data_IF_261625372421
#
_entry.id   IF_261625372421
#
_cell.length_a   1.000
_cell.length_b   1.000
_cell.length_c   1.000
_cell.angle_alpha   90.00
_cell.angle_beta   90.00
_cell.angle_gamma   90.00
#
_symmetry.space_group_name_H-M   'P 1'
#
loop_
_entity.id
_entity.type
_entity.pdbx_description
1 polymer ?
#
# COMPACT_ATOMS: atom_id res chain seq x y z
N UNK A 1 -8.63 0.39 22.88
CA UNK A 1 -7.36 0.63 22.45
C UNK A 1 -6.62 -0.09 21.55
N UNK A 2 -6.44 -1.23 22.62
CA UNK A 2 -5.17 -2.56 22.30
C UNK A 2 -6.08 -3.48 20.85
N UNK A 3 -7.48 -3.38 20.17
CA UNK A 3 -7.68 -3.74 19.28
C UNK A 3 -7.41 -2.95 17.98
N UNK A 4 -7.35 -1.61 18.09
CA UNK A 4 -6.49 -0.79 17.16
C UNK A 4 -5.63 -1.08 16.45
N UNK A 5 -4.66 -1.22 17.70
CA UNK A 5 -3.24 -1.52 17.58
C UNK A 5 -3.11 -3.08 16.93
N UNK A 6 -3.61 -4.07 17.54
CA UNK A 6 -3.34 -5.33 16.84
C UNK A 6 -3.95 -4.91 15.12
N UNK A 7 -5.45 -4.59 15.25
CA UNK A 7 -5.26 -4.22 13.72
C UNK A 7 -4.26 -3.92 12.87
N UNK A 8 -3.78 -2.46 13.36
CA UNK A 8 -2.53 -1.80 12.95
C UNK A 8 -1.55 -2.96 12.71
N UNK A 9 -1.25 -3.49 13.28
CA UNK A 9 -0.43 -4.69 13.24
C UNK A 9 -0.45 -5.59 12.27
N UNK A 10 -1.75 -6.33 12.64
CA UNK A 10 -1.83 -6.89 11.38
C UNK A 10 -1.71 -6.57 9.54
N UNK A 11 -2.28 -5.10 10.03
CA UNK A 11 -2.46 -4.26 8.39
C UNK A 11 -1.03 -4.43 7.63
N UNK A 12 -0.03 -3.86 8.83
CA UNK A 12 1.44 -3.61 8.83
C UNK A 12 2.48 -5.07 8.10
N UNK A 13 1.87 -6.03 8.74
CA UNK A 13 2.65 -7.12 8.76
C UNK A 13 2.26 -8.36 7.65
N UNK A 14 0.66 -7.69 7.43
CA UNK A 14 0.28 -8.42 5.46
C UNK A 14 1.08 -7.10 4.44
N UNK A 15 1.18 -5.89 4.92
CA UNK A 15 2.23 -5.13 3.80
C UNK A 15 3.60 -5.85 3.58
N UNK A 16 4.43 -6.01 4.81
CA UNK A 16 5.45 -6.58 4.90
C UNK A 16 5.40 -7.78 3.96
N UNK A 17 4.48 -8.82 4.57
CA UNK A 17 4.41 -9.88 3.45
C UNK A 17 4.48 -10.11 2.07
N UNK A 18 3.71 -9.20 1.78
CA UNK A 18 3.51 -8.53 0.55
C UNK A 18 4.58 -8.44 -0.07
N UNK A 19 5.50 -7.20 0.46
CA UNK A 19 6.96 -7.09 -0.02
C UNK A 19 7.70 -7.99 -0.04
N UNK A 20 7.70 -9.53 1.08
CA UNK A 20 8.90 -9.95 1.04
C UNK A 20 8.16 -11.12 -0.39
N UNK A 21 7.41 -11.08 -0.44
CA UNK A 21 6.55 -12.03 -1.82
C UNK A 21 7.25 -11.19 -2.93
N UNK A 22 7.14 -10.33 -3.08
CA UNK A 22 7.46 -9.69 -4.12
C UNK A 22 9.49 -9.69 -4.39
N UNK A 23 9.67 -9.38 -3.46
CA UNK A 23 11.27 -9.92 -3.49
C UNK A 23 11.56 -10.93 -3.71
N UNK A 24 11.02 -11.87 -2.97
CA UNK A 24 11.27 -13.59 -3.23
C UNK A 24 10.86 -13.79 -4.68
N UNK A 25 10.15 -13.43 -5.31
CA UNK A 25 9.34 -13.61 -6.60
C UNK A 25 11.03 -13.28 -7.54
N UNK A 26 11.31 -11.89 -7.20
CA UNK A 26 11.95 -11.45 -8.01
C UNK A 26 13.43 -11.31 -7.85
N UNK A 27 14.22 -11.70 -6.70
CA UNK A 27 15.72 -12.30 -6.41
C UNK A 27 15.44 -13.87 -6.48
N UNK A 28 14.49 -14.41 -6.21
CA UNK A 28 14.71 -16.54 -5.84
C UNK A 28 15.64 -16.39 -4.45
N UNK A 29 16.04 -15.70 -3.53
CA UNK A 29 16.82 -15.84 -2.46
C UNK A 29 16.08 -16.40 -1.45
N UNK A 30 16.97 -17.84 -1.07
CA UNK A 30 16.36 -18.23 0.32
C UNK A 30 16.02 -17.54 1.39
N UNK A 31 16.97 -16.20 1.95
CA UNK A 31 16.50 -15.44 2.88
C UNK A 31 15.13 -14.91 2.88
N UNK A 32 14.78 -14.62 1.54
CA UNK A 32 13.73 -13.90 1.85
C UNK A 32 12.34 -14.78 1.73
N UNK A 33 12.89 -16.48 1.16
CA UNK A 33 11.97 -17.09 1.76
C UNK A 33 11.51 -17.66 3.81
N UNK A 34 12.42 -17.62 4.04
CA UNK A 34 12.87 -17.93 5.61
C UNK A 34 11.82 -16.78 6.05
N UNK A 35 12.36 -15.20 5.36
CA UNK A 35 11.21 -14.08 6.07
C UNK A 35 9.60 -14.31 5.73
N UNK A 36 9.48 -14.89 4.21
CA UNK A 36 8.17 -15.30 4.26
C UNK A 36 7.43 -16.13 5.45
N UNK A 37 8.16 -17.47 5.53
CA UNK A 37 7.96 -18.14 6.38
C UNK A 37 7.44 -16.97 8.02
N UNK A 38 8.37 -16.45 8.13
CA UNK A 38 8.50 -16.02 9.55
C UNK A 38 7.06 -14.81 9.69
N UNK A 39 7.14 -14.18 8.27
CA UNK A 39 6.11 -13.29 8.72
C UNK A 39 4.67 -13.85 8.26
N UNK A 40 4.72 -15.08 7.62
CA UNK A 40 3.05 -16.17 7.76
C UNK A 40 2.87 -16.26 9.42
N UNK A 41 3.99 -16.97 9.85
CA UNK A 41 3.93 -17.40 11.44
C UNK A 41 3.23 -16.32 12.09
N UNK A 42 3.74 -14.74 12.18
CA UNK A 42 3.43 -13.46 12.28
C UNK A 42 1.76 -13.57 12.58
N UNK A 43 1.54 -13.40 11.20
CA UNK A 43 0.42 -12.65 10.56
C UNK A 43 -0.86 -13.98 11.45
N UNK A 44 -0.73 -15.34 11.50
CA UNK A 44 -1.20 -16.50 12.16
C UNK A 44 -1.80 -16.00 13.81
N UNK A 45 -0.43 -15.44 14.21
CA UNK A 45 0.40 -15.30 15.71
C UNK A 45 -1.17 -14.13 15.78
N UNK A 46 -1.00 -13.09 15.69
CA UNK A 46 -1.98 -11.90 15.22
C UNK A 46 -3.12 -12.26 14.94
N UNK A 47 -3.35 -13.04 13.93
CA UNK A 47 -5.08 -13.39 14.14
C UNK A 47 -5.51 -14.11 15.19
N UNK A 48 -5.24 -14.93 15.49
CA UNK A 48 -5.48 -16.28 16.29
C UNK A 48 -5.52 -15.19 17.85
N UNK A 49 -4.99 -14.24 18.63
CA UNK A 49 -4.91 -13.40 19.26
C UNK A 49 -5.96 -12.32 19.37
N UNK A 50 -6.38 -11.42 18.07
CA UNK A 50 -7.24 -11.22 17.65
C UNK A 50 -8.70 -12.11 17.88
N UNK A 51 -8.91 -13.11 17.47
CA UNK A 51 -10.06 -14.12 17.53
C UNK A 51 -10.14 -14.50 19.28
N UNK A 52 -9.54 -14.89 19.90
CA UNK A 52 -8.97 -14.79 21.14
C UNK A 52 -9.88 -13.68 22.38
N UNK A 53 -9.19 -12.78 21.68
CA UNK A 53 -9.94 -11.55 22.63
C UNK A 53 -11.42 -11.16 21.86
N UNK A 54 -11.34 -11.46 20.91
CA UNK A 54 -12.62 -11.64 19.73
C UNK A 54 -13.63 -12.32 21.12
N UNK A 55 -13.48 -13.47 21.48
CA UNK A 55 -14.30 -14.74 22.30
C UNK A 55 -13.90 -13.95 23.05
N UNK A 56 -12.80 -13.74 23.85
CA UNK A 56 -13.13 -13.49 25.76
C UNK A 56 -13.78 -12.66 26.31
N UNK A 57 -13.48 -11.26 25.17
CA UNK A 57 -14.02 -9.90 25.41
C UNK A 57 -15.28 -9.53 24.15
N UNK A 58 -16.25 -9.98 24.15
CA UNK A 58 -16.59 -8.84 23.30
C UNK A 58 -17.35 -7.76 23.00
N UNK A 59 -17.35 -6.96 24.92
CA UNK A 59 -17.89 -6.20 24.63
C UNK A 59 -16.82 -5.32 24.03
N UNK A 60 -15.35 -5.56 23.83
CA UNK A 60 -14.42 -4.36 23.52
C UNK A 60 -14.63 -4.42 21.65
N UNK A 61 -15.19 -5.50 21.11
CA UNK A 61 -15.75 -5.57 19.63
C UNK A 61 -16.77 -4.34 19.50
N UNK A 62 -17.69 -4.67 20.08
CA UNK A 62 -19.13 -3.90 20.37
C UNK A 62 -19.19 -2.00 20.33
N UNK A 63 -17.91 -1.78 21.20
CA UNK A 63 -17.18 -0.60 21.72
C UNK A 63 -16.29 -0.28 20.49
N UNK A 64 -15.97 -0.97 19.20
CA UNK A 64 -15.31 -0.43 17.84
C UNK A 64 -16.09 0.43 17.41
N UNK A 65 -15.64 1.80 17.39
CA UNK A 65 -15.85 2.59 16.59
C UNK A 65 -15.92 2.71 15.05
N UNK A 66 -16.52 1.81 14.45
CA UNK A 66 -16.60 1.39 12.63
C UNK A 66 -15.95 2.44 11.91
N UNK A 67 -16.30 3.33 12.14
CA UNK A 67 -16.37 4.72 11.10
C UNK A 67 -15.05 5.24 11.41
N UNK A 68 -14.36 4.95 12.24
CA UNK A 68 -12.63 5.65 12.82
C UNK A 68 -12.09 4.33 11.95
N UNK A 69 -12.07 2.81 12.20
CA UNK A 69 -11.69 2.12 11.77
C UNK A 69 -11.50 2.27 10.35
N UNK A 70 -12.63 2.11 9.56
CA UNK A 70 -12.35 2.40 8.28
C UNK A 70 -11.96 3.41 7.65
N UNK A 71 -11.77 4.36 8.38
CA UNK A 71 -11.50 5.72 8.22
C UNK A 71 -9.85 5.59 8.37
N UNK A 72 -8.88 5.00 9.32
CA UNK A 72 -7.62 4.65 9.30
C UNK A 72 -7.10 3.48 8.57
N UNK A 73 -7.94 2.57 7.97
CA UNK A 73 -8.10 1.85 6.90
C UNK A 73 -7.95 2.97 5.40
N UNK A 74 -8.41 3.32 5.24
CA UNK A 74 -8.85 4.42 3.97
C UNK A 74 -7.19 4.74 3.80
N UNK A 75 -7.22 5.72 5.00
CA UNK A 75 -5.44 6.31 5.00
C UNK A 75 -4.55 5.10 4.55
N UNK A 76 -4.54 4.31 5.06
CA UNK A 76 -3.17 3.40 4.83
C UNK A 76 -3.69 2.74 3.51
N UNK A 77 -4.70 2.35 3.12
CA UNK A 77 -4.57 1.81 1.36
C UNK A 77 -4.15 3.26 0.60
N UNK A 78 -4.63 4.64 1.04
CA UNK A 78 -4.54 5.84 0.31
C UNK A 78 -2.67 6.16 -0.18
N UNK A 79 -2.09 5.91 1.23
CA UNK A 79 -0.93 5.98 1.58
C UNK A 79 -0.05 4.75 0.72
N UNK A 80 -0.40 3.40 0.41
CA UNK A 80 -0.03 2.14 -0.03
C UNK A 80 0.09 2.86 -1.55
N UNK A 81 -1.77 3.33 -2.18
CA UNK A 81 -1.74 3.57 -3.23
C UNK A 81 -0.55 4.93 -3.90
N UNK A 82 -0.39 5.64 -3.18
CA UNK A 82 0.61 6.77 -2.93
C UNK A 82 2.16 6.27 -3.28
N UNK A 83 2.75 5.32 -2.52
CA UNK A 83 3.87 4.81 -2.24
C UNK A 83 3.84 3.90 -3.58
N UNK A 84 2.78 3.37 -4.28
CA UNK A 84 3.09 2.39 -5.58
C UNK A 84 3.25 3.07 -6.64
N UNK A 85 2.48 4.33 -6.93
CA UNK A 85 3.02 5.37 -7.80
C UNK A 85 4.03 6.22 -7.62
N UNK A 86 4.48 6.50 -6.68
CA UNK A 86 6.18 7.05 -6.81
C UNK A 86 6.65 6.10 -6.84
N UNK A 87 6.89 4.87 -6.48
CA UNK A 87 7.94 3.64 -7.02
C UNK A 87 8.12 3.73 -8.78
N UNK A 88 6.72 3.41 -9.46
CA UNK A 88 6.79 3.82 -10.60
C UNK A 88 7.15 4.90 -11.49
N UNK A 89 6.68 5.92 -10.73
CA UNK A 89 7.12 7.55 -11.29
C UNK A 89 8.69 7.03 -11.48
N UNK A 90 9.57 6.94 -9.98
CA UNK A 90 10.81 6.98 -9.97
C UNK A 90 12.03 5.66 -11.19
N UNK A 91 10.88 5.29 -10.88
CA UNK A 91 11.52 3.79 -12.56
C UNK A 91 11.53 4.34 -13.52
N UNK A 92 10.35 5.17 -14.26
CA UNK A 92 10.26 6.03 -15.06
C UNK A 92 11.43 7.06 -15.75
N UNK A 93 11.60 7.97 -14.61
CA UNK A 93 12.34 9.26 -14.54
C UNK A 93 13.84 8.81 -14.19
N UNK A 94 14.16 7.56 -13.47
CA UNK A 94 15.36 6.65 -13.96
C UNK A 94 15.84 5.94 -15.48
N UNK A 95 14.91 5.99 -15.99
CA UNK A 95 14.94 5.26 -17.46
C UNK A 95 14.98 6.60 -18.33
N UNK A 96 14.03 7.59 -18.15
CA UNK A 96 14.14 8.65 -18.78
C UNK A 96 15.16 9.70 -18.90
N UNK A 97 16.14 9.53 -17.86
CA UNK A 97 17.78 9.79 -17.91
C UNK A 97 18.65 8.94 -18.70
N UNK A 98 18.75 7.86 -18.64
CA UNK A 98 19.14 6.71 -19.57
C UNK A 98 19.04 6.91 -21.64
N UNK A 99 20.80 7.38 -21.66
CA UNK A 99 20.47 6.97 -22.91
C UNK A 99 20.10 5.83 -23.93
N UNK A 100 20.21 5.01 -23.49
CA UNK A 100 19.06 3.74 -24.44
C UNK A 100 17.47 3.97 -24.73
N UNK A 101 16.80 4.85 -23.71
CA UNK A 101 15.74 5.29 -24.13
C UNK A 101 15.09 6.50 -24.23
N UNK A 102 16.54 7.21 -24.69
CA UNK A 102 15.51 8.01 -25.96
C UNK A 102 17.03 8.88 -26.99
N UNK A 103 16.42 9.65 -28.46
CA UNK A 103 16.93 9.82 -28.86
C UNK A 103 16.83 11.60 -29.13
N UNK A 104 17.72 11.94 -29.73
CA UNK A 104 17.42 13.84 -30.38
C UNK A 104 17.12 13.61 -31.87
N UNK A 105 15.95 14.35 -32.10
CA UNK A 105 15.52 14.79 -33.51
C UNK A 105 16.43 15.67 -33.77
N UNK A 106 15.96 15.65 -35.39
CA UNK A 106 16.82 16.95 -36.01
C UNK A 106 16.48 18.19 -35.33
N UNK A 107 15.29 18.60 -34.82
CA UNK A 107 15.87 19.98 -34.14
C UNK A 107 16.04 20.12 -32.75
N UNK A 108 16.97 19.18 -32.26
CA UNK A 108 17.80 18.89 -30.57
C UNK A 108 16.80 18.30 -29.83
N UNK A 109 15.39 18.09 -30.17
CA UNK A 109 14.46 18.02 -28.68
C UNK A 109 14.67 16.00 -28.33
N UNK A 110 14.80 15.61 -27.33
CA UNK A 110 14.91 14.54 -26.74
C UNK A 110 13.10 14.17 -27.20
N UNK A 111 13.46 12.50 -27.55
CA UNK A 111 12.16 11.48 -28.17
C UNK A 111 12.33 10.73 -27.80
N UNK A 112 11.77 10.19 -26.60
CA UNK A 112 11.41 8.73 -26.22
C UNK A 112 11.06 7.75 -26.65
N UNK A 113 11.86 6.75 -26.82
CA UNK A 113 11.52 5.66 -27.36
C UNK A 113 10.15 4.35 -26.78
N UNK A 114 9.85 4.41 -27.54
CA UNK A 114 9.00 3.03 -27.21
C UNK A 114 9.11 1.92 -26.15
N UNK A 115 8.38 2.21 -24.90
CA UNK A 115 8.77 1.13 -23.96
C UNK A 115 9.42 1.82 -22.84
N UNK A 116 9.37 2.91 -22.63
CA UNK A 116 10.10 3.57 -21.76
C UNK A 116 8.98 3.66 -20.30
N UNK A 117 7.71 3.54 -20.42
CA UNK A 117 6.60 2.95 -19.80
C UNK A 117 6.22 2.05 -20.05
N UNK A 118 6.30 1.14 -19.17
CA UNK A 118 6.07 -0.53 -19.60
C UNK A 118 4.61 -0.64 -19.24
N UNK A 119 3.65 -1.91 -19.87
CA UNK A 119 2.23 -1.84 -19.69
C UNK A 119 2.17 -1.88 -18.21
N UNK A 120 2.84 -2.91 -17.81
CA UNK A 120 2.47 -3.46 -15.84
C UNK A 120 2.18 -1.87 -15.09
N UNK A 121 3.58 -1.10 -15.64
CA UNK A 121 3.65 0.63 -15.02
C UNK A 121 2.70 1.17 -15.42
N UNK A 122 2.04 1.43 -16.76
CA UNK A 122 0.64 1.98 -17.21
C UNK A 122 -0.27 1.33 -16.31
N UNK A 123 -0.76 -0.24 -16.42
CA UNK A 123 -2.10 -0.17 -15.81
C UNK A 123 -1.78 -0.13 -14.06
N UNK A 124 -0.51 -0.18 -13.49
CA UNK A 124 -0.47 -0.01 -12.35
C UNK A 124 -0.64 1.89 -11.90
N UNK A 125 -0.44 3.00 -12.93
CA UNK A 125 -0.99 3.92 -12.77
C UNK A 125 -2.55 4.20 -12.82
N UNK A 126 -2.54 3.50 -14.19
CA UNK A 126 -4.06 4.19 -14.19
C UNK A 126 -5.41 3.03 -13.70
N UNK A 127 -4.50 1.63 -13.40
CA UNK A 127 -5.65 1.14 -13.03
C UNK A 127 -6.40 1.26 -11.29
N UNK A 128 -5.08 1.68 -11.10
CA UNK A 128 -5.10 2.09 -9.29
C UNK A 128 -5.64 3.55 -9.43
N UNK A 129 -5.62 4.41 -10.31
CA UNK A 129 -6.25 5.64 -10.25
C UNK A 129 -8.19 5.79 -9.66
N UNK A 130 -8.78 5.37 -10.06
CA UNK A 130 -10.15 5.33 -9.48
C UNK A 130 -10.21 4.70 -7.88
N UNK A 131 -9.29 3.81 -7.54
CA UNK A 131 -9.37 3.41 -6.45
C UNK A 131 -8.65 4.48 -5.09
N UNK A 132 -7.47 5.01 -5.52
CA UNK A 132 -7.00 5.92 -5.11
C UNK A 132 -7.95 7.64 -4.79
N UNK A 133 -8.53 7.78 -6.04
CA UNK A 133 -9.34 8.60 -6.21
C UNK A 133 -10.80 8.41 -4.94
N UNK A 134 -11.34 6.91 -4.63
CA UNK A 134 -12.33 7.17 -4.21
C UNK A 134 -11.73 7.10 -2.83
N UNK A 135 -10.95 6.31 -2.09
CA UNK A 135 -10.72 5.83 -1.36
C UNK A 135 -9.95 7.41 -0.18
N UNK A 136 -9.04 7.83 -1.28
CA UNK A 136 -8.28 9.23 -0.71
C UNK A 136 -9.21 10.44 -0.67
N UNK A 137 -10.79 10.28 -1.30
CA UNK A 137 -11.30 11.39 -1.00
C UNK A 137 -12.06 10.92 0.36
N UNK A 138 -12.38 9.56 0.44
CA UNK A 138 -13.28 9.36 2.12
C UNK A 138 -12.03 9.76 2.89
N UNK A 139 -10.98 9.14 2.66
CA UNK A 139 -9.98 9.48 3.71
C UNK A 139 -10.15 10.93 4.04
N UNK A 140 -9.76 12.24 3.24
CA UNK A 140 -10.06 13.56 3.10
C UNK A 140 -10.66 14.02 3.92
N UNK A 141 -11.92 14.02 3.49
CA UNK A 141 -13.52 14.24 3.53
C UNK A 141 -13.46 14.18 5.36
N UNK A 142 -13.33 12.96 5.70
CA UNK A 142 -13.11 12.55 6.96
C UNK A 142 -12.07 13.00 7.83
N UNK A 143 -10.69 13.16 7.52
CA UNK A 143 -9.81 14.13 8.15
C UNK A 143 -10.50 15.66 8.07
N UNK A 144 -10.44 16.13 7.38
CA UNK A 144 -11.44 17.40 7.10
C UNK A 144 -12.37 17.72 7.83
N UNK A 145 -13.65 16.85 8.66
CA UNK A 145 -14.46 17.23 9.24
C UNK A 145 -14.31 16.67 10.61
N UNK A 146 -13.04 15.86 11.08
CA UNK A 146 -12.83 15.54 12.00
C UNK A 146 -11.89 17.23 13.05
N UNK A 147 -11.24 17.97 11.43
CA UNK A 147 -10.56 18.84 11.89
C UNK A 147 -11.42 20.38 12.47
N UNK A 148 -12.51 20.62 11.43
CA UNK A 148 -13.31 21.56 11.67
C UNK A 148 -14.66 21.31 12.15
N UNK A 149 -14.84 19.92 12.88
CA UNK A 149 -16.32 19.72 13.78
C UNK A 149 -15.84 19.10 14.86
N UNK A 150 -14.55 18.12 14.89
CA UNK A 150 -14.42 17.39 15.91
C UNK A 150 -15.39 16.00 15.79
N UNK A 151 -15.50 15.64 14.95
CA UNK A 151 -16.38 14.57 14.63
C UNK A 151 -16.25 13.52 13.51
N UNK A 152 -15.87 12.38 14.05
CA UNK A 152 -15.63 11.07 13.13
C UNK A 152 -17.31 10.78 12.65
#
# INVERSE_FOLDING_TARGET
>A
MIIYILFFCLLTSFTLHAVIIALYIKNKDKLYFYWFIATVAMNMAIALALIVISLSRPELIRQLNLKFFFWLLSGFVTLLLLSLKIAIFRNIYKRSKDPKWYHFNHFGKKVFEKGIVKQVEFLGIFGSLPFFLFIGAFFVSRLINMMLYGRM
#
